data_IF_555225955444
#
_entry.id   IF_555225955444
#
_cell.length_a   1.000
_cell.length_b   1.000
_cell.length_c   1.000
_cell.angle_alpha   90.00
_cell.angle_beta   90.00
_cell.angle_gamma   90.00
#
_symmetry.space_group_name_H-M   'P 1'
#
loop_
_entity.id
_entity.type
_entity.pdbx_description
1 polymer ?
#
# COMPACT_ATOMS: atom_id res chain seq x y z
N UNK A 1 4.20 -29.26 8.00
CA UNK A 1 4.42 -28.58 6.79
C UNK A 1 4.45 -26.91 7.01
N UNK A 2 5.76 -26.17 7.14
CA UNK A 2 6.14 -25.00 7.61
C UNK A 2 5.84 -24.34 6.15
N UNK A 3 5.09 -23.36 5.69
CA UNK A 3 5.04 -22.73 4.96
C UNK A 3 6.43 -21.42 4.91
N UNK A 4 7.39 -21.85 3.89
CA UNK A 4 8.49 -20.82 3.75
C UNK A 4 8.01 -19.36 4.01
N UNK A 5 8.17 -18.39 4.64
CA UNK A 5 7.59 -17.37 4.79
C UNK A 5 8.28 -16.20 3.75
N UNK A 6 9.35 -16.61 3.32
CA UNK A 6 10.58 -16.05 1.96
C UNK A 6 9.39 -16.21 0.85
N UNK A 7 8.74 -17.51 0.47
CA UNK A 7 7.82 -18.06 -0.86
C UNK A 7 6.82 -16.78 -0.89
N UNK A 8 6.91 -15.81 -2.30
CA UNK A 8 5.67 -15.32 -2.39
C UNK A 8 4.56 -16.59 -3.17
N UNK A 9 3.47 -16.17 -2.28
CA UNK A 9 2.16 -17.05 -2.61
C UNK A 9 1.65 -16.56 -4.32
N UNK A 10 1.33 -17.73 -4.89
CA UNK A 10 1.09 -18.22 -6.20
C UNK A 10 -0.23 -17.09 -6.50
N UNK A 11 -1.01 -16.68 -5.93
CA UNK A 11 -1.74 -15.22 -5.68
C UNK A 11 -2.03 -14.01 -4.53
N UNK A 12 -1.63 -13.29 -5.04
CA UNK A 12 -0.99 -11.85 -4.28
C UNK A 12 -2.83 -11.21 -4.33
N UNK A 13 -2.91 -10.16 -3.75
CA UNK A 13 -3.55 -8.99 -3.43
C UNK A 13 -3.27 -7.94 -4.21
N UNK A 14 -3.92 -7.24 -4.33
CA UNK A 14 -3.41 -5.45 -5.17
C UNK A 14 -2.64 -4.93 -4.46
N UNK A 15 -2.73 -4.76 -3.43
CA UNK A 15 -1.95 -4.01 -2.44
C UNK A 15 -0.30 -5.27 -1.95
N UNK A 16 -0.86 -5.90 -2.23
CA UNK A 16 1.16 -6.88 -2.34
C UNK A 16 1.72 -6.88 -3.86
N UNK A 17 1.03 -6.64 -4.64
CA UNK A 17 1.51 -6.68 -5.87
C UNK A 17 2.06 -5.51 -6.00
N UNK A 18 1.41 -4.11 -5.28
CA UNK A 18 1.81 -2.97 -5.24
C UNK A 18 2.83 -2.92 -4.84
N UNK A 19 3.47 -3.36 -3.44
CA UNK A 19 4.44 -3.14 -2.89
C UNK A 19 5.59 -4.26 -3.67
N UNK A 20 5.59 -5.47 -4.53
CA UNK A 20 6.40 -5.76 -4.73
C UNK A 20 6.54 -4.95 -6.46
N UNK A 21 5.85 -4.13 -6.59
CA UNK A 21 6.20 -3.45 -8.23
C UNK A 21 6.63 -1.89 -7.24
N UNK A 22 6.60 -1.63 -6.26
CA UNK A 22 6.92 -0.92 -5.39
C UNK A 22 6.38 0.61 -6.35
N UNK A 23 4.88 0.25 -6.55
CA UNK A 23 4.06 1.49 -6.96
C UNK A 23 3.18 1.88 -5.30
N UNK A 24 1.99 3.12 -5.54
CA UNK A 24 1.25 3.72 -4.88
C UNK A 24 0.08 2.76 -4.37
N UNK A 25 -0.40 2.19 -3.47
CA UNK A 25 -1.76 1.63 -3.60
C UNK A 25 -3.08 1.93 -4.74
N UNK A 26 -2.87 3.30 -4.43
CA UNK A 26 -4.09 4.13 -5.74
C UNK A 26 -3.62 3.61 -6.83
N UNK A 27 -2.32 3.98 -7.51
CA UNK A 27 -2.11 3.80 -9.26
C UNK A 27 -2.29 1.80 -9.61
N UNK A 28 -2.00 0.91 -8.37
CA UNK A 28 -2.42 -0.48 -8.60
C UNK A 28 -3.77 -0.86 -8.80
N UNK A 29 -4.86 -0.17 -7.83
CA UNK A 29 -5.79 -0.37 -8.38
C UNK A 29 -6.69 0.55 -9.27
N UNK A 30 -5.92 1.30 -9.92
CA UNK A 30 -6.18 2.06 -11.39
C UNK A 30 -5.87 1.34 -12.23
N UNK A 31 -4.29 0.34 -12.14
CA UNK A 31 -3.75 -0.35 -13.20
C UNK A 31 -5.13 -1.81 -13.20
N UNK A 32 -5.60 -2.37 -11.53
CA UNK A 32 -6.07 -3.31 -11.98
C UNK A 32 -6.94 -3.26 -12.59
N UNK A 33 -7.63 -1.74 -12.35
CA UNK A 33 -9.00 -1.25 -13.38
C UNK A 33 -9.11 -1.13 -14.90
N UNK A 34 -8.11 -0.56 -15.07
CA UNK A 34 -7.57 -0.71 -16.83
C UNK A 34 -7.56 -2.36 -16.82
N UNK A 35 -6.99 -3.32 -16.50
CA UNK A 35 -6.79 -4.50 -16.84
C UNK A 35 -8.33 -4.93 -16.89
N UNK A 36 -9.29 -4.40 -16.11
CA UNK A 36 -10.60 -5.28 -16.29
C UNK A 36 -11.48 -4.67 -17.09
N UNK A 37 -11.39 -3.37 -17.60
CA UNK A 37 -12.25 -2.38 -18.42
C UNK A 37 -11.14 -2.78 -20.11
N UNK A 38 -10.16 -3.14 -19.73
CA UNK A 38 -9.44 -3.41 -21.18
C UNK A 38 -9.55 -5.45 -21.65
N UNK A 39 -10.56 -5.99 -20.84
CA UNK A 39 -10.50 -7.70 -21.25
C UNK A 39 -8.78 -7.98 -21.03
N UNK A 40 -8.01 -7.46 -20.18
CA UNK A 40 -6.98 -7.61 -19.54
C UNK A 40 -5.74 -7.67 -20.95
N UNK A 41 -6.16 -6.69 -21.41
CA UNK A 41 -4.78 -6.12 -22.45
C UNK A 41 -3.38 -4.96 -22.15
N UNK A 42 -4.16 -4.50 -20.68
CA UNK A 42 -3.03 -3.81 -19.81
C UNK A 42 -3.70 -3.13 -19.01
N UNK A 43 -2.35 -2.81 -17.46
CA UNK A 43 -2.59 -2.77 -16.47
C UNK A 43 -2.33 -3.54 -15.27
N UNK A 44 -2.44 -4.13 -14.27
CA UNK A 44 -2.26 -4.89 -13.41
C UNK A 44 -2.96 -6.18 -13.86
N UNK A 45 -2.23 -7.30 -14.09
CA UNK A 45 -3.11 -8.72 -14.45
C UNK A 45 -3.81 -9.19 -13.34
N UNK A 46 -5.13 -8.89 -12.98
CA UNK A 46 -6.51 -9.41 -11.90
C UNK A 46 -7.32 -10.40 -12.64
N UNK A 47 -7.46 -11.08 -11.69
CA UNK A 47 -8.46 -12.30 -11.72
C UNK A 47 -9.92 -11.77 -10.40
N UNK A 48 -10.97 -11.84 -10.70
CA UNK A 48 -12.11 -12.04 -10.02
C UNK A 48 -12.24 -13.15 -9.52
N UNK A 49 -11.98 -13.33 -7.91
CA UNK A 49 -12.44 -14.43 -7.12
C UNK A 49 -13.47 -14.13 -6.34
N UNK A 50 -15.16 -14.00 -6.96
CA UNK A 50 -16.23 -13.87 -5.97
C UNK A 50 -16.28 -12.33 -6.16
N UNK A 51 -16.36 -11.91 -4.82
CA UNK A 51 -16.03 -10.38 -4.59
C UNK A 51 -14.68 -9.44 -4.22
N UNK A 52 -13.51 -10.74 -4.48
CA UNK A 52 -12.33 -10.46 -4.17
C UNK A 52 -11.45 -10.38 -5.30
N UNK A 53 -10.34 -9.53 -5.07
CA UNK A 53 -9.36 -9.27 -6.98
C UNK A 53 -7.93 -9.78 -6.20
N UNK A 54 -7.62 -10.82 -7.12
CA UNK A 54 -6.38 -11.34 -6.74
C UNK A 54 -5.52 -11.13 -8.08
N UNK A 55 -4.23 -10.97 -8.14
CA UNK A 55 -3.15 -10.91 -9.05
C UNK A 55 -2.08 -12.16 -9.41
N UNK A 56 -2.60 -13.11 -10.00
CA UNK A 56 -2.01 -14.27 -10.13
C UNK A 56 -0.30 -14.14 -10.46
N UNK A 57 0.65 -14.58 -9.59
CA UNK A 57 2.16 -14.77 -9.76
C UNK A 57 2.46 -14.73 -11.06
N UNK A 58 2.15 -15.82 -11.39
CA UNK A 58 2.59 -16.30 -13.45
C UNK A 58 2.51 -15.10 -14.27
N UNK A 59 1.21 -14.69 -13.52
CA UNK A 59 0.56 -13.11 -15.02
C UNK A 59 1.89 -12.45 -14.40
N UNK A 60 2.10 -11.70 -13.42
CA UNK A 60 2.73 -10.73 -12.68
C UNK A 60 4.35 -10.95 -13.27
N UNK A 61 4.48 -12.14 -12.69
CA UNK A 61 6.15 -12.58 -13.70
C UNK A 61 6.46 -12.22 -14.71
N UNK A 62 5.28 -12.93 -15.83
CA UNK A 62 5.40 -12.08 -17.41
C UNK A 62 5.54 -11.14 -17.61
N UNK A 63 4.75 -10.04 -16.96
CA UNK A 63 4.62 -8.64 -17.23
C UNK A 63 6.01 -8.04 -16.40
N UNK A 64 6.37 -8.96 -15.64
CA UNK A 64 8.11 -8.08 -15.36
C UNK A 64 8.60 -8.83 -16.55
N UNK A 65 8.74 -9.76 -17.52
CA UNK A 65 9.74 -10.18 -18.43
C UNK A 65 11.16 -11.00 -17.10
N UNK A 66 10.28 -11.64 -16.15
CA UNK A 66 11.51 -12.49 -15.12
C UNK A 66 11.16 -12.77 -13.91
N UNK A 67 11.62 -13.36 -12.87
CA UNK A 67 10.96 -13.95 -12.20
C UNK A 67 11.35 -13.16 -10.57
N UNK A 68 10.03 -13.15 -10.15
CA UNK A 68 9.57 -11.84 -9.27
C UNK A 68 10.41 -12.13 -7.94
N UNK A 69 11.59 -11.00 -7.16
CA UNK A 69 12.21 -11.24 -5.97
C UNK A 69 11.07 -11.24 -5.21
N UNK A 70 10.61 -11.63 -4.05
CA UNK A 70 10.18 -11.50 -2.81
C UNK A 70 11.42 -10.46 -2.11
N UNK A 71 11.15 -8.74 -1.62
CA UNK A 71 11.95 -8.21 -0.97
C UNK A 71 11.80 -9.06 0.58
N UNK A 72 13.45 -9.05 0.57
CA UNK A 72 13.99 -10.01 1.89
C UNK A 72 13.05 -8.95 3.18
N UNK A 73 12.64 -9.13 4.05
CA UNK A 73 11.70 -9.35 5.18
C UNK A 73 13.06 -7.90 6.00
N UNK A 74 13.93 -7.29 5.79
CA UNK A 74 15.00 -6.51 6.04
C UNK A 74 14.29 -4.95 5.53
N UNK A 75 13.25 -4.69 5.12
CA UNK A 75 12.46 -3.49 4.47
C UNK A 75 11.46 -3.58 4.60
N UNK A 76 11.02 -3.50 5.61
CA UNK A 76 9.83 -2.05 5.97
C UNK A 76 10.71 -1.15 5.99
N UNK A 77 10.38 -0.17 5.13
CA UNK A 77 10.84 1.51 5.78
C UNK A 77 9.92 1.39 7.26
N UNK A 78 10.40 1.66 8.47
CA UNK A 78 9.56 1.95 9.17
C UNK A 78 8.89 3.12 8.58
N UNK A 79 7.44 3.03 8.10
CA UNK A 79 6.94 3.70 8.33
C UNK A 79 6.12 4.35 9.63
N UNK A 80 7.32 4.86 10.04
CA UNK A 80 6.77 5.96 11.41
C UNK A 80 6.02 6.96 10.55
N UNK A 81 4.45 6.16 11.24
CA UNK A 81 3.20 6.58 10.92
C UNK A 81 3.86 8.24 11.32
N UNK A 82 3.54 8.87 10.32
CA UNK A 82 4.06 10.70 10.26
C UNK A 82 3.20 10.98 11.22
N UNK A 83 3.68 10.96 12.29
CA UNK A 83 3.26 11.81 13.45
C UNK A 83 2.36 12.99 13.13
N UNK A 84 0.90 12.52 12.90
CA UNK A 84 -0.50 13.94 13.00
C UNK A 84 0.07 14.55 13.73
N UNK A 85 0.99 15.41 13.34
CA UNK A 85 1.22 16.66 14.09
C UNK A 85 0.09 17.32 14.47
N UNK A 86 -0.07 17.39 15.97
CA UNK A 86 -1.22 17.96 16.55
C UNK A 86 -1.52 18.87 16.30
N UNK A 87 -2.50 19.19 15.14
CA UNK A 87 -3.13 20.53 14.77
C UNK A 87 -2.89 21.32 15.90
N UNK A 88 -1.45 22.55 15.61
CA UNK A 88 -1.29 23.28 16.67
C UNK A 88 -3.10 24.35 17.06
N UNK A 89 -3.67 24.02 18.09
CA UNK A 89 -4.54 24.58 18.66
C UNK A 89 -4.02 25.62 19.28
N UNK A 90 -4.14 27.10 18.37
CA UNK A 90 -3.74 27.96 18.97
C UNK A 90 -4.08 28.26 20.64
N UNK A 91 -3.55 28.26 21.67
CA UNK A 91 -4.50 28.55 23.17
C UNK A 91 -4.64 29.86 22.82
N UNK A 92 -6.32 30.12 22.86
CA UNK A 92 -6.59 31.58 23.27
C UNK A 92 -6.12 31.98 24.54
N UNK A 93 -4.90 32.96 24.41
CA UNK A 93 -4.93 33.55 25.94
C UNK A 93 -5.74 33.74 26.22
N UNK A 94 -6.83 33.70 27.61
CA UNK A 94 -7.61 34.07 28.22
C UNK A 94 -6.55 34.52 29.44
N UNK A 95 -5.83 35.96 29.55
CA UNK A 95 -5.50 36.40 30.79
C UNK A 95 -6.23 37.00 31.54
N UNK A 96 -7.71 36.74 32.07
CA UNK A 96 -8.19 37.40 33.24
C UNK A 96 -6.95 37.47 34.68
N UNK A 97 -6.68 38.89 34.57
CA UNK A 97 -6.93 39.11 35.91
C UNK A 97 -5.31 39.19 37.04
N UNK A 98 -5.22 40.27 37.62
CA UNK A 98 -4.79 40.74 39.21
C UNK A 98 -3.32 41.35 39.17
N UNK A 99 -2.75 41.94 40.23
CA UNK A 99 -3.86 42.79 40.57
C UNK A 99 -3.34 44.30 40.52
N UNK A 100 -4.05 45.36 41.33
CA UNK A 100 -4.01 46.70 41.98
C UNK A 100 -3.09 46.69 42.97
N UNK A 101 -2.39 47.93 42.84
CA UNK A 101 -1.28 48.61 44.05
C UNK A 101 -0.06 48.53 44.07
N UNK A 102 0.95 50.15 45.07
CA UNK A 102 0.12 50.56 45.55
C UNK A 102 -0.25 52.04 45.25
#
# INVERSE_FOLDING_TARGET
MRRDPSALPDFLTVEEAAKVLRIGRGAAYTLARQWRTTGGQEGLPVITLGKTLRVPRAALEKLCGGPLAVPDRLQEPEVVPAERQPRRRRPRLQQDGLPLNP
#
